data_IF_378995904814
#
_entry.id   IF_378995904814
#
_cell.length_a   1.000
_cell.length_b   1.000
_cell.length_c   1.000
_cell.angle_alpha   90.00
_cell.angle_beta   90.00
_cell.angle_gamma   90.00
#
_symmetry.space_group_name_H-M   'P 1'
#
loop_
_entity.id
_entity.type
_entity.pdbx_description
1 polymer ?
#
# COMPACT_ATOMS: atom_id res chain seq x y z
N UNK A 1 -18.14 -15.12 4.47
CA UNK A 1 -18.56 -13.21 5.12
C UNK A 1 -19.47 -12.87 4.19
N UNK A 2 -20.22 -12.03 4.77
CA UNK A 2 -20.70 -11.02 3.81
C UNK A 2 -20.08 -10.63 2.91
N UNK A 3 -20.51 -10.39 1.54
CA UNK A 3 -19.28 -9.38 1.10
C UNK A 3 -18.24 -10.12 -0.42
N UNK A 4 -18.82 -11.53 0.49
CA UNK A 4 -17.44 -12.43 -0.53
C UNK A 4 -16.34 -12.81 -0.19
N UNK A 5 -15.77 -12.39 0.74
CA UNK A 5 -14.09 -12.21 1.31
C UNK A 5 -14.48 -13.89 2.24
N UNK A 6 -13.14 -14.17 1.70
CA UNK A 6 -12.84 -15.80 2.42
C UNK A 6 -12.44 -15.41 3.81
N UNK A 7 -12.36 -16.39 4.96
CA UNK A 7 -12.12 -16.55 6.23
C UNK A 7 -10.73 -16.74 6.02
N UNK A 8 -10.14 -15.89 7.18
CA UNK A 8 -8.26 -16.06 6.88
C UNK A 8 -8.34 -15.83 8.79
N UNK A 9 -6.99 -16.52 9.22
CA UNK A 9 -6.58 -16.35 10.58
C UNK A 9 -6.24 -14.96 10.91
N UNK A 10 -6.06 -14.62 11.86
CA UNK A 10 -5.93 -13.48 12.39
C UNK A 10 -6.57 -12.61 13.21
N UNK A 11 -6.85 -11.85 13.78
CA UNK A 11 -7.80 -10.43 14.05
C UNK A 11 -7.26 -9.34 13.83
N UNK A 12 -8.44 -8.23 13.90
CA UNK A 12 -7.79 -6.51 13.94
C UNK A 12 -8.78 -6.19 14.94
N UNK A 13 -8.48 -5.36 15.86
CA UNK A 13 -9.15 -4.78 16.90
C UNK A 13 -8.94 -3.20 17.14
N UNK A 14 -10.56 -2.60 17.26
CA UNK A 14 -10.31 -1.04 17.17
C UNK A 14 -9.11 -0.75 18.05
N UNK A 15 -8.25 0.64 17.40
CA UNK A 15 -7.40 1.32 17.91
C UNK A 15 -5.58 0.71 17.29
N UNK A 16 -6.04 -0.35 16.93
CA UNK A 16 -4.53 -0.71 16.25
C UNK A 16 -4.27 -0.15 15.37
N UNK A 17 -2.87 0.01 15.19
CA UNK A 17 -2.31 1.06 14.11
C UNK A 17 -2.24 0.27 12.45
N UNK A 18 -2.30 1.03 11.49
CA UNK A 18 -2.36 0.32 10.31
C UNK A 18 -1.33 1.05 9.73
N UNK A 19 0.02 -0.46 9.60
CA UNK A 19 1.56 0.55 8.79
C UNK A 19 1.43 -0.04 7.26
N UNK A 20 2.20 0.30 6.24
CA UNK A 20 1.87 -0.27 5.37
C UNK A 20 3.94 -0.36 5.31
N UNK A 21 4.42 -1.65 4.56
CA UNK A 21 5.48 -1.90 4.29
C UNK A 21 5.76 -1.64 3.09
N UNK A 22 6.69 -1.62 2.42
CA UNK A 22 7.13 -1.59 0.96
C UNK A 22 6.67 0.17 0.33
N UNK A 23 6.86 0.09 -0.71
CA UNK A 23 6.79 1.71 -1.76
C UNK A 23 5.46 1.02 -2.35
N UNK A 24 4.15 1.62 -2.37
CA UNK A 24 3.25 1.76 -3.36
C UNK A 24 2.98 2.01 -4.68
N UNK A 25 2.64 1.29 -5.49
CA UNK A 25 2.24 1.78 -7.13
C UNK A 25 3.62 1.49 -7.86
N UNK A 26 4.03 1.29 -7.10
CA UNK A 26 6.09 0.70 -7.83
C UNK A 26 6.00 -0.05 -8.98
N UNK A 27 5.45 -1.42 -8.83
CA UNK A 27 5.37 -2.58 -9.44
C UNK A 27 4.67 -1.76 -11.39
N UNK A 28 3.40 -1.08 -10.78
CA UNK A 28 2.78 -0.45 -11.91
C UNK A 28 3.21 0.52 -12.59
N UNK A 29 4.37 1.34 -11.97
CA UNK A 29 5.52 2.46 -12.67
C UNK A 29 6.26 2.03 -13.51
N UNK A 30 6.61 0.65 -12.80
CA UNK A 30 7.38 0.14 -14.08
C UNK A 30 6.89 -0.63 -14.86
N UNK A 31 6.03 -1.43 -14.80
CA UNK A 31 5.09 -1.46 -16.36
C UNK A 31 4.60 -0.16 -17.32
N UNK A 32 4.45 1.20 -16.74
CA UNK A 32 4.00 1.87 -18.02
C UNK A 32 5.24 2.44 -18.00
N UNK A 33 6.42 2.33 -17.48
CA UNK A 33 7.64 2.81 -17.91
C UNK A 33 8.22 1.67 -19.27
N UNK A 34 7.92 0.47 -19.24
CA UNK A 34 8.36 -0.63 -20.11
C UNK A 34 7.39 -0.53 -21.39
N UNK A 35 6.00 0.33 -20.89
CA UNK A 35 5.08 0.38 -22.37
C UNK A 35 5.53 1.21 -22.95
N UNK A 36 5.70 2.82 -22.06
CA UNK A 36 5.64 3.60 -22.20
C UNK A 36 7.42 4.79 -22.65
N UNK A 37 8.40 3.85 -22.90
CA UNK A 37 9.63 4.16 -22.60
C UNK A 37 9.72 5.43 -23.27
N UNK A 38 9.35 5.44 -24.45
CA UNK A 38 10.22 6.52 -25.58
C UNK A 38 9.40 7.97 -24.76
N UNK A 39 8.22 7.86 -24.00
CA UNK A 39 7.28 9.06 -23.72
C UNK A 39 7.97 9.59 -22.59
N UNK A 40 8.50 8.59 -21.67
CA UNK A 40 9.07 8.97 -20.64
C UNK A 40 10.41 9.88 -20.53
N UNK A 41 11.18 8.67 -21.50
CA UNK A 41 12.45 9.48 -21.50
C UNK A 41 12.05 10.90 -22.10
N UNK A 42 11.33 11.17 -22.89
CA UNK A 42 11.31 12.50 -23.92
C UNK A 42 10.64 13.45 -22.48
N UNK A 43 10.28 13.23 -21.45
CA UNK A 43 9.90 14.01 -20.47
C UNK A 43 10.88 14.04 -19.27
N UNK A 44 11.72 12.79 -18.55
CA UNK A 44 12.77 12.86 -17.55
C UNK A 44 13.66 12.73 -17.89
N UNK A 45 14.87 13.13 -17.40
CA UNK A 45 15.85 12.82 -17.02
C UNK A 45 16.03 11.19 -16.60
N UNK A 46 17.35 10.66 -17.24
CA UNK A 46 17.40 9.19 -17.36
C UNK A 46 17.78 9.29 -15.70
N UNK A 47 18.23 10.04 -15.02
CA UNK A 47 18.71 9.62 -13.54
C UNK A 47 17.49 9.64 -13.08
N UNK A 48 15.92 10.50 -12.91
CA UNK A 48 14.90 10.45 -12.68
C UNK A 48 14.33 9.02 -12.74
N UNK A 49 14.51 8.25 -14.42
CA UNK A 49 13.71 6.74 -14.42
C UNK A 49 14.53 6.02 -13.92
N UNK A 50 15.97 6.02 -13.16
CA UNK A 50 16.36 5.10 -13.21
C UNK A 50 15.93 3.70 -12.05
N UNK A 51 15.54 4.70 -11.22
CA UNK A 51 14.58 3.83 -10.43
C UNK A 51 13.48 3.26 -10.81
N UNK A 52 13.30 3.30 -11.85
CA UNK A 52 12.19 2.51 -12.53
C UNK A 52 12.46 1.15 -13.13
N UNK A 53 13.84 1.04 -13.45
CA UNK A 53 14.92 0.26 -13.77
C UNK A 53 15.73 -0.64 -12.76
N UNK A 54 15.45 -0.93 -11.48
CA UNK A 54 15.90 -1.08 -10.88
C UNK A 54 15.01 -2.14 -10.35
N UNK A 55 15.44 -3.44 -9.26
CA UNK A 55 14.60 -3.66 -8.58
C UNK A 55 14.68 -3.84 -7.23
N UNK A 56 13.86 -3.44 -6.41
CA UNK A 56 13.42 -3.66 -5.08
C UNK A 56 15.02 -4.56 -4.20
N UNK A 57 15.30 -3.48 -3.55
CA UNK A 57 16.53 -4.12 -2.83
C UNK A 57 16.07 -4.33 -1.39
N UNK A 58 14.51 -4.44 -0.67
CA UNK A 58 13.75 -5.39 -0.04
C UNK A 58 13.05 -6.26 -0.58
N UNK A 59 12.24 -7.29 0.52
CA UNK A 59 11.33 -7.97 0.19
C UNK A 59 10.38 -8.17 1.40
N UNK A 60 9.11 -7.12 1.81
CA UNK A 60 8.21 -7.86 2.32
C UNK A 60 7.47 -8.65 2.54
N UNK A 61 7.41 -9.83 1.62
CA UNK A 61 6.76 -11.19 2.18
C UNK A 61 7.86 -11.79 2.41
N UNK A 62 9.20 -12.07 2.65
CA UNK A 62 10.07 -12.83 3.66
C UNK A 62 10.37 -12.79 4.81
N UNK A 63 10.25 -10.73 4.78
CA UNK A 63 9.88 -10.31 5.93
C UNK A 63 8.99 -10.56 6.88
N UNK A 64 7.98 -10.68 6.34
CA UNK A 64 6.83 -11.07 6.71
C UNK A 64 6.56 -12.65 7.70
N UNK A 65 6.81 -13.53 6.64
CA UNK A 65 7.02 -14.56 6.75
C UNK A 65 8.05 -14.99 8.61
N UNK A 66 9.10 -14.09 8.45
CA UNK A 66 10.03 -13.96 9.40
C UNK A 66 9.39 -13.62 10.34
N UNK A 67 8.67 -12.14 10.32
CA UNK A 67 8.35 -11.87 11.50
C UNK A 67 7.07 -13.00 12.51
N UNK A 68 6.24 -12.89 11.37
CA UNK A 68 5.17 -14.18 12.28
C UNK A 68 5.63 -15.31 12.63
N UNK A 69 6.71 -15.95 12.44
CA UNK A 69 7.30 -16.79 13.44
C UNK A 69 8.17 -16.60 14.81
N UNK A 70 7.82 -14.98 14.71
CA UNK A 70 8.57 -14.70 15.80
C UNK A 70 7.62 -15.18 17.12
N UNK A 71 8.10 -15.46 18.43
CA UNK A 71 7.01 -15.10 19.83
C UNK A 71 6.55 -13.55 19.86
N UNK A 72 5.60 -13.74 20.21
CA UNK A 72 4.92 -12.16 20.56
C UNK A 72 5.48 -11.47 19.76
N UNK A 73 4.54 -11.62 18.29
CA UNK A 73 5.08 -10.57 17.02
C UNK A 73 3.69 -9.52 17.37
N UNK A 74 4.00 -8.81 17.30
CA UNK A 74 2.87 -7.73 17.16
C UNK A 74 2.04 -7.56 15.58
N UNK A 75 1.86 -7.99 14.89
CA UNK A 75 1.01 -8.07 13.50
C UNK A 75 0.09 -9.29 13.94
N UNK A 76 -1.17 -8.90 13.27
CA UNK A 76 -2.07 -9.83 13.65
C UNK A 76 -2.73 -10.25 12.40
N UNK A 77 -2.81 -8.76 11.55
CA UNK A 77 -2.90 -9.47 10.12
C UNK A 77 -2.68 -8.41 9.24
N UNK A 78 -2.74 -8.68 8.19
CA UNK A 78 -2.08 -7.97 6.99
C UNK A 78 -3.04 -8.67 5.50
N UNK A 79 -2.70 -7.77 4.62
CA UNK A 79 -3.12 -7.96 3.08
C UNK A 79 -1.78 -7.53 1.98
N UNK A 80 -1.62 -8.19 1.20
CA UNK A 80 -0.54 -7.94 0.51
C UNK A 80 -1.42 -6.74 -0.91
N UNK A 81 -0.46 -5.54 -1.10
CA UNK A 81 -1.06 -4.68 -2.45
C UNK A 81 -0.60 -5.47 -3.96
N UNK A 82 -1.55 -5.65 -4.66
CA UNK A 82 -1.49 -6.49 -5.69
C UNK A 82 -2.28 -5.61 -6.99
N UNK A 83 -3.40 -6.06 -7.67
CA UNK A 83 -4.74 -6.03 -8.49
C UNK A 83 -5.10 -4.76 -8.18
N UNK A 84 -4.94 -3.25 -8.71
CA UNK A 84 -6.27 -2.23 -7.82
C UNK A 84 -4.74 -1.51 -6.80
N UNK A 85 -4.05 -1.79 -6.28
CA UNK A 85 -2.97 -0.81 -5.72
C UNK A 85 -3.08 -1.26 -4.00
N UNK A 86 -3.07 -0.10 -3.16
CA UNK A 86 -2.66 -0.35 -1.84
C UNK A 86 -4.24 0.28 -1.74
N UNK A 87 -5.18 0.66 -1.85
CA UNK A 87 -6.24 1.08 -2.08
C UNK A 87 -7.51 0.05 -1.65
N UNK A 88 -7.48 -1.13 -2.61
CA UNK A 88 -8.00 -2.24 -2.91
C UNK A 88 -7.43 -3.30 -1.83
N UNK A 89 -6.39 -3.42 -1.81
CA UNK A 89 -5.60 -3.80 -0.23
C UNK A 89 -6.56 -3.44 1.18
N UNK A 90 -6.34 -2.01 1.56
CA UNK A 90 -7.20 -1.45 2.39
C UNK A 90 -8.71 -2.21 2.82
N UNK A 91 -9.15 -1.82 1.63
CA UNK A 91 -10.85 -2.40 1.12
C UNK A 91 -10.78 -3.90 2.06
N UNK A 92 -10.34 -4.65 1.28
CA UNK A 92 -9.63 -6.20 1.47
C UNK A 92 -9.98 -6.49 2.98
N UNK A 93 -8.51 -6.12 3.54
CA UNK A 93 -8.52 -5.92 5.11
C UNK A 93 -9.34 -5.51 5.83
N UNK A 94 -10.00 -4.49 5.64
CA UNK A 94 -11.12 -4.12 6.07
C UNK A 94 -12.48 -4.64 6.09
N UNK A 95 -12.94 -5.66 5.37
CA UNK A 95 -14.15 -6.46 5.21
C UNK A 95 -13.59 -7.94 5.66
N UNK A 96 -11.98 -8.54 5.37
CA UNK A 96 -11.91 -9.62 6.02
C UNK A 96 -12.18 -10.10 7.49
N UNK A 97 -11.69 -8.60 7.99
CA UNK A 97 -12.00 -8.79 9.29
C UNK A 97 -12.79 -8.16 9.83
N UNK A 98 -13.91 -7.14 8.96
CA UNK A 98 -15.10 -6.58 9.27
C UNK A 98 -14.74 -5.37 10.56
N UNK A 99 -14.09 -4.57 10.39
CA UNK A 99 -13.78 -3.39 11.10
C UNK A 99 -13.43 -2.06 10.57
N UNK A 100 -13.64 -0.87 10.61
CA UNK A 100 -13.51 0.10 10.54
C UNK A 100 -12.08 0.61 9.66
N UNK A 101 -11.79 1.65 9.10
CA UNK A 101 -10.38 2.22 9.03
C UNK A 101 -10.62 3.67 8.89
N UNK A 102 -9.42 4.16 9.53
CA UNK A 102 -9.03 5.98 9.72
C UNK A 102 -8.01 6.29 8.53
N UNK A 103 -7.67 6.59 7.50
CA UNK A 103 -6.41 6.38 6.86
C UNK A 103 -6.27 8.01 5.65
N UNK A 104 -4.82 8.51 6.60
CA UNK A 104 -4.10 9.36 5.84
C UNK A 104 -3.37 8.82 4.36
N UNK A 105 -3.99 9.17 3.24
CA UNK A 105 -3.22 8.76 1.94
C UNK A 105 -1.87 9.66 2.15
N UNK A 106 -1.47 10.73 2.52
CA UNK A 106 -0.30 10.99 2.76
C UNK A 106 0.77 10.32 3.13
N UNK A 107 0.32 9.43 4.17
CA UNK A 107 1.47 8.47 4.47
C UNK A 107 2.07 7.39 4.04
N UNK A 108 0.97 7.22 2.95
CA UNK A 108 1.34 6.06 2.32
C UNK A 108 2.94 5.90 1.68
N UNK A 109 3.60 5.23 2.07
CA UNK A 109 5.61 5.03 1.34
C UNK A 109 4.96 5.02 -0.30
N UNK A 110 5.67 6.25 -1.15
CA UNK A 110 5.50 6.34 -2.76
C UNK A 110 6.75 6.80 -2.55
N UNK A 111 7.01 6.16 -4.01
CA UNK A 111 8.26 7.34 -4.56
C UNK A 111 7.54 8.23 -5.44
N UNK A 112 8.53 9.78 -5.87
CA UNK A 112 8.30 10.57 -6.18
C UNK A 112 8.00 10.10 -7.95
N UNK A 113 9.03 9.51 -7.87
CA UNK A 113 8.81 8.87 -9.65
C UNK A 113 7.63 8.34 -10.13
N UNK A 114 6.76 7.85 -9.41
CA UNK A 114 5.46 6.35 -9.18
C UNK A 114 4.32 8.03 -9.66
N UNK A 115 4.70 9.02 -8.37
CA UNK A 115 3.66 10.10 -8.28
C UNK A 115 3.80 10.92 -9.75
N UNK A 116 5.11 11.40 -10.24
CA UNK A 116 5.18 11.73 -11.57
C UNK A 116 4.42 11.11 -12.82
N UNK A 117 4.97 10.19 -12.60
CA UNK A 117 4.47 9.28 -14.21
C UNK A 117 3.04 8.86 -13.74
N UNK A 118 2.66 8.84 -12.62
CA UNK A 118 0.99 8.42 -12.57
C UNK A 118 0.24 10.20 -13.14
N UNK A 119 1.31 11.13 -13.00
CA UNK A 119 0.86 12.38 -13.40
C UNK A 119 0.60 12.77 -14.61
N UNK A 120 1.53 12.10 -15.33
CA UNK A 120 1.63 12.08 -16.70
C UNK A 120 0.30 11.44 -17.43
N UNK A 121 0.27 10.47 -16.94
CA UNK A 121 -1.02 9.21 -17.49
C UNK A 121 -2.40 9.57 -16.65
N UNK A 122 -2.42 10.31 -15.83
CA UNK A 122 -3.75 10.86 -15.55
C UNK A 122 -4.08 9.53 -14.35
N UNK A 123 -3.40 8.69 -14.03
CA UNK A 123 -3.91 7.27 -13.70
C UNK A 123 -3.30 7.52 -11.94
N UNK A 124 -4.60 6.95 -10.61
CA UNK A 124 -4.20 6.81 -9.40
C UNK A 124 -2.91 6.53 -9.43
N UNK A 125 -2.03 6.43 -8.77
CA UNK A 125 -1.23 5.86 -7.84
C UNK A 125 -1.21 4.66 -6.81
N UNK A 126 -2.72 5.29 -6.16
CA UNK A 126 -3.55 4.57 -4.98
C UNK A 126 -4.02 3.19 -5.42
N UNK A 127 -4.05 3.01 -6.39
CA UNK A 127 -5.22 2.24 -7.00
C UNK A 127 -4.18 1.47 -8.26
N UNK A 128 -2.90 1.73 -8.31
CA UNK A 128 -1.94 1.12 -9.46
C UNK A 128 -1.33 0.19 -9.07
N UNK A 129 -1.35 -0.95 -9.95
CA UNK A 129 -0.68 -2.80 -9.45
C UNK A 129 0.69 -1.96 -8.63
N UNK A 130 0.83 -3.27 -7.89
CA UNK A 130 1.29 -2.96 -6.54
C UNK A 130 2.42 -4.34 -6.76
N UNK A 131 3.55 -4.43 -5.79
CA UNK A 131 4.01 -5.80 -5.39
C UNK A 131 4.87 -5.68 -4.06
N UNK A 132 5.42 -6.21 -3.38
CA UNK A 132 6.38 -6.03 -2.45
C UNK A 132 5.69 -4.66 -1.46
N UNK A 133 4.81 -4.97 -1.73
CA UNK A 133 4.06 -3.78 -0.08
C UNK A 133 2.86 -4.37 0.31
N UNK A 134 2.78 -4.19 1.53
CA UNK A 134 1.83 -4.77 2.37
C UNK A 134 1.16 -4.07 3.13
N UNK A 135 0.27 -4.01 3.97
CA UNK A 135 -0.97 -3.36 4.63
C UNK A 135 -0.74 -4.25 5.88
N UNK A 136 -0.43 -3.68 7.23
CA UNK A 136 -0.28 -4.92 8.51
C UNK A 136 -1.27 -3.83 9.10
N UNK A 137 -2.13 -4.79 10.23
CA UNK A 137 -2.55 -4.61 11.18
C UNK A 137 -1.54 -4.55 12.55
N UNK A 138 -1.07 -3.66 13.66
CA UNK A 138 -0.24 -4.49 14.83
C UNK A 138 -0.70 -3.05 16.04
N UNK A 139 -0.15 -3.64 16.85
CA UNK A 139 0.51 -3.14 18.17
C UNK A 139 1.60 -2.24 18.00
N UNK A 140 1.89 -1.07 18.25
CA UNK A 140 2.70 -0.36 18.35
C UNK A 140 3.45 0.11 17.17
N UNK A 141 2.53 0.48 16.59
CA UNK A 141 3.18 1.11 14.61
C UNK A 141 4.62 1.31 14.54
N UNK A 142 4.59 2.56 15.45
CA UNK A 142 6.36 3.24 15.32
C UNK A 142 7.24 1.95 15.61
N UNK A 143 6.84 1.67 16.72
CA UNK A 143 8.23 0.20 16.84
C UNK A 143 8.28 0.13 15.52
N UNK A 144 7.59 -0.48 14.71
CA UNK A 144 7.19 -1.51 13.76
C UNK A 144 7.69 -0.85 12.68
N UNK A 145 7.85 -0.02 12.73
CA UNK A 145 7.80 1.29 11.18
C UNK A 145 9.45 1.29 11.52
N UNK A 146 10.07 1.45 12.68
CA UNK A 146 11.81 1.48 13.07
C UNK A 146 12.08 0.53 12.88
N UNK A 147 11.96 -0.51 13.58
CA UNK A 147 12.05 -2.09 12.64
C UNK A 147 11.90 -2.36 11.24
N UNK A 148 11.40 -1.72 10.84
CA UNK A 148 11.11 -2.02 8.98
C UNK A 148 12.28 -0.98 8.29
N UNK A 149 12.70 -0.28 9.09
CA UNK A 149 12.96 1.39 8.12
C UNK A 149 14.92 0.55 8.46
N UNK A 150 14.92 -0.01 9.80
CA UNK A 150 16.52 -0.69 10.41
C UNK A 150 16.98 -1.90 9.09
N UNK A 151 16.09 -2.15 8.58
CA UNK A 151 16.30 -3.27 7.16
C UNK A 151 16.07 -2.54 6.23
N UNK A 152 15.69 -1.66 6.00
CA UNK A 152 16.25 -1.21 4.46
C UNK A 152 14.53 -0.77 3.94
N UNK A 153 13.62 -1.14 4.66
CA UNK A 153 12.17 -1.60 4.01
C UNK A 153 11.34 -0.21 4.41
N UNK A 154 10.72 0.52 3.41
CA UNK A 154 10.31 1.56 3.69
C UNK A 154 9.12 1.40 4.18
N UNK A 155 8.41 2.12 5.39
CA UNK A 155 7.03 2.19 6.08
C UNK A 155 6.67 3.24 6.91
N UNK A 156 5.56 3.29 7.02
CA UNK A 156 4.76 4.34 7.88
C UNK A 156 3.86 3.68 7.89
N UNK A 157 3.35 4.27 9.71
CA UNK A 157 1.65 4.23 10.07
C UNK A 157 0.92 5.18 9.43
N UNK A 158 0.16 4.50 8.46
CA UNK A 158 -1.22 5.17 7.51
C UNK A 158 -1.82 5.63 8.53
N UNK A 159 -2.63 5.21 9.71
CA UNK A 159 -4.17 5.42 10.02
C UNK A 159 -4.05 4.71 11.32
N UNK A 160 -5.16 3.81 11.45
CA UNK A 160 -5.44 2.99 12.59
C UNK A 160 -7.03 2.56 12.20
N UNK A 161 -7.05 0.73 13.11
CA UNK A 161 -8.35 0.51 12.94
C UNK A 161 -9.42 0.97 13.71
N UNK A 162 -10.79 1.27 13.16
CA UNK A 162 -11.90 1.88 14.16
C UNK A 162 -13.14 0.88 14.71
N UNK A 163 -13.52 1.44 15.30
CA UNK A 163 -14.79 0.56 15.62
C UNK A 163 -15.70 0.94 14.16
N UNK A 164 -16.92 -0.26 14.52
CA UNK A 164 -17.72 -0.18 13.03
C UNK A 164 -17.41 -0.55 11.95
N UNK A 165 -17.70 0.35 10.55
CA UNK A 165 -17.13 -0.29 9.39
C UNK A 165 -17.03 0.81 8.23
N UNK A 166 -16.90 1.95 8.29
CA UNK A 166 -16.51 3.04 7.83
C UNK A 166 -15.47 3.38 7.48
N UNK A 167 -15.06 2.86 6.39
CA UNK A 167 -13.79 3.22 5.58
C UNK A 167 -13.38 4.60 4.82
N UNK A 168 -13.08 5.42 6.02
CA UNK A 168 -12.66 6.88 6.19
C UNK A 168 -11.03 6.76 5.58
N UNK A 169 -11.04 8.21 4.91
CA UNK A 169 -9.96 8.35 3.66
C UNK A 169 -9.61 9.84 3.92
N UNK A 170 -8.24 10.17 4.78
CA UNK A 170 -8.04 11.37 4.05
C UNK A 170 -6.92 11.80 3.40
N UNK A 171 -6.43 13.31 3.24
CA UNK A 171 -5.34 13.85 2.85
C UNK A 171 -4.97 15.12 3.79
N UNK A 172 -4.46 14.04 4.78
CA UNK A 172 -4.05 15.30 5.77
C UNK A 172 -5.16 15.58 6.65
N UNK A 173 -5.11 17.00 7.55
CA UNK A 173 -6.22 17.91 8.00
C UNK A 173 -7.47 18.12 7.27
N UNK A 174 -7.12 18.17 5.71
CA UNK A 174 -7.95 19.30 5.09
C UNK A 174 -9.20 18.84 4.41
N UNK A 175 -9.14 17.66 4.11
CA UNK A 175 -10.80 16.09 3.57
C UNK A 175 -10.28 15.18 3.96
N UNK A 176 -11.71 14.59 4.46
CA UNK A 176 -11.99 13.59 4.79
C UNK A 176 -13.29 12.34 3.92
N UNK A 177 -12.98 11.68 3.57
CA UNK A 177 -13.91 10.90 2.38
C UNK A 177 -14.35 9.46 3.17
N UNK A 178 -14.90 8.94 2.10
CA UNK A 178 -15.03 7.46 2.35
C UNK A 178 -14.46 6.73 1.36
N UNK A 179 -13.49 5.60 1.10
CA UNK A 179 -13.16 4.75 1.00
C UNK A 179 -14.14 4.35 -0.23
N UNK A 180 -14.16 4.49 -1.96
CA UNK A 180 -14.84 3.51 -2.86
C UNK A 180 -14.59 1.96 -3.05
N UNK A 181 -15.72 1.36 -3.41
CA UNK A 181 -15.32 0.18 -3.48
C UNK A 181 -14.15 0.09 -4.81
N UNK A 182 -13.27 -1.24 -4.61
CA UNK A 182 -12.23 -1.39 -5.36
C UNK A 182 -12.61 -1.55 -7.02
N UNK A 183 -11.87 -1.14 -7.71
CA UNK A 183 -12.32 -0.80 -9.52
C UNK A 183 -11.37 -1.44 -10.32
N UNK A 184 -11.52 -1.99 -11.74
CA UNK A 184 -10.39 -2.66 -12.65
C UNK A 184 -8.54 -1.14 -12.07
N UNK A 185 -7.78 -1.84 -12.18
CA UNK A 185 -6.19 -1.59 -11.75
C UNK A 185 -6.34 -0.72 -12.57
N UNK A 186 -5.93 0.66 -12.16
CA UNK A 186 -5.45 2.29 -12.78
C UNK A 186 -4.64 1.84 -14.39
N UNK A 187 -3.80 0.20 -14.64
CA UNK A 187 -3.03 0.05 -15.77
C UNK A 187 -3.78 -0.12 -16.85
N UNK A 188 -5.29 -0.85 -16.95
CA UNK A 188 -5.96 -0.95 -17.43
C UNK A 188 -6.23 0.31 -18.09
N UNK A 189 -5.92 1.46 -17.89
CA UNK A 189 -6.15 2.67 -18.95
C UNK A 189 -4.77 3.33 -19.77
N UNK A 190 -3.73 2.57 -19.28
CA UNK A 190 -2.85 2.88 -20.12
C UNK A 190 -2.89 1.80 -21.32
N UNK A 191 -2.96 2.33 -22.56
CA UNK A 191 -2.90 1.62 -24.12
C UNK A 191 -2.01 1.23 -24.35
#
# INVERSE_FOLDING_TARGET
GPGGFEKRDGFIKPGQDLVVAGYAGMAGARLIFQKKKEKLEGRFAPSFLRCLEKEDSYHVKEWLENELKQKDCPVTAWEYAKEGGILTAVWNLSGIFNVGVDIDLRMIPMKQAVVEVCEMFEVNPYRLFSENCVILACDRGGQMVRSLSARGIPAAVIGSAEKGIARVIRHGEETAGYLERPRADELTRIG
#
